data_IF_168295073499
#
_entry.id   IF_168295073499
#
_cell.length_a   1.000
_cell.length_b   1.000
_cell.length_c   1.000
_cell.angle_alpha   90.00
_cell.angle_beta   90.00
_cell.angle_gamma   90.00
#
_symmetry.space_group_name_H-M   'P 1'
#
loop_
_entity.id
_entity.type
_entity.pdbx_description
1 polymer ?
#
# COMPACT_ATOMS: atom_id res chain seq x y z
N UNK A 1 -1.29 15.02 41.70
CA UNK A 1 -2.32 13.70 41.15
C UNK A 1 -2.12 13.65 40.04
N UNK A 2 -1.31 13.51 39.10
CA UNK A 2 -1.50 13.59 37.10
C UNK A 2 -2.18 12.56 37.25
N UNK A 3 -2.87 12.81 35.57
CA UNK A 3 -2.89 12.50 34.70
C UNK A 3 -3.29 11.43 34.40
N UNK A 4 -4.39 10.20 34.32
CA UNK A 4 -4.14 8.64 33.36
C UNK A 4 -5.62 8.42 32.65
N UNK A 5 -5.62 8.72 31.46
CA UNK A 5 -6.54 7.98 30.32
C UNK A 5 -8.02 8.66 30.09
N UNK A 6 -7.29 9.44 29.20
CA UNK A 6 -8.02 9.64 27.71
C UNK A 6 -7.00 8.69 26.74
N UNK A 7 -8.20 7.27 26.26
CA UNK A 7 -7.68 6.88 25.06
C UNK A 7 -8.41 7.26 24.36
N UNK A 8 -7.67 8.44 23.67
CA UNK A 8 -7.79 9.41 22.32
C UNK A 8 -7.84 7.57 21.17
N UNK A 9 -9.04 7.61 21.32
CA UNK A 9 -9.97 7.29 19.89
C UNK A 9 -9.29 7.92 18.76
N UNK A 10 -7.96 7.93 18.33
CA UNK A 10 -7.21 7.89 16.89
C UNK A 10 -8.40 7.45 15.84
N UNK A 11 -9.58 8.53 15.72
CA UNK A 11 -10.24 7.95 14.30
C UNK A 11 -9.63 8.06 13.55
N UNK A 12 -8.92 6.83 13.07
CA UNK A 12 -8.20 6.77 11.76
C UNK A 12 -9.02 6.92 10.63
N UNK A 13 -8.45 8.24 10.05
CA UNK A 13 -9.68 8.61 9.20
C UNK A 13 -9.56 7.99 7.72
N UNK A 14 -10.87 6.84 7.78
CA UNK A 14 -11.08 5.98 7.14
C UNK A 14 -11.51 6.90 5.65
N UNK A 15 -11.08 7.75 5.21
CA UNK A 15 -10.99 8.38 4.32
C UNK A 15 -10.66 7.34 2.87
N UNK A 16 -12.02 7.32 1.82
CA UNK A 16 -11.61 6.06 0.98
C UNK A 16 -10.58 6.96 0.39
N UNK A 17 -9.31 5.88 -0.18
CA UNK A 17 -8.32 6.12 -0.65
C UNK A 17 -8.14 5.64 -2.18
N UNK A 18 -7.24 6.45 -3.23
CA UNK A 18 -7.78 6.74 -4.41
C UNK A 18 -6.36 5.34 -4.87
N UNK A 19 -7.23 4.24 -5.42
CA UNK A 19 -5.96 3.51 -6.52
C UNK A 19 -5.23 4.23 -7.27
N UNK A 20 -4.04 3.69 -7.59
CA UNK A 20 -3.28 4.50 -8.71
C UNK A 20 -2.99 3.52 -9.56
N UNK A 21 -3.50 2.27 -9.57
CA UNK A 21 -3.97 1.06 -10.61
C UNK A 21 -5.07 1.12 -11.79
N UNK A 22 -5.96 0.99 -10.99
CA UNK A 22 -7.70 1.31 -11.88
C UNK A 22 -8.01 2.51 -11.71
N UNK A 23 -7.42 3.50 -10.81
CA UNK A 23 -8.18 4.82 -10.31
C UNK A 23 -9.42 5.15 -9.35
N UNK A 24 -10.13 3.95 -9.58
CA UNK A 24 -11.00 3.41 -8.38
C UNK A 24 -10.62 4.16 -6.88
N UNK A 25 -11.77 4.64 -6.64
CA UNK A 25 -11.99 5.41 -5.09
C UNK A 25 -12.07 3.85 -4.26
N UNK A 26 -11.27 3.68 -3.31
CA UNK A 26 -11.57 2.49 -2.23
C UNK A 26 -11.32 2.70 -0.69
N UNK A 27 -12.28 1.98 0.14
CA UNK A 27 -12.16 2.24 1.31
C UNK A 27 -10.83 2.07 2.10
N UNK A 28 -9.91 1.26 1.15
CA UNK A 28 -8.70 0.64 2.14
C UNK A 28 -8.06 0.53 0.84
N UNK A 29 -6.37 1.16 0.85
CA UNK A 29 -5.93 0.45 -0.39
C UNK A 29 -4.29 -0.06 0.31
N UNK A 30 -3.40 -0.71 -0.32
CA UNK A 30 -1.93 -0.95 -0.01
C UNK A 30 -1.00 -0.47 -0.61
N UNK A 31 0.14 -0.33 -0.35
CA UNK A 31 1.02 0.28 -0.55
C UNK A 31 2.23 -1.31 -1.17
N UNK A 32 2.19 -0.26 -2.50
CA UNK A 32 2.91 -1.48 -3.25
C UNK A 32 4.07 -1.30 -3.72
N UNK A 33 5.08 -1.65 -3.53
CA UNK A 33 6.50 -1.22 -3.76
C UNK A 33 7.19 -1.81 -5.59
N UNK A 34 6.92 -1.15 -6.36
CA UNK A 34 7.28 -1.57 -7.87
C UNK A 34 9.31 -2.10 -7.82
N UNK A 35 9.85 -2.93 -6.79
CA UNK A 35 10.39 -3.78 -7.55
C UNK A 35 10.38 -4.45 -8.37
N UNK A 36 10.56 -3.98 -9.13
CA UNK A 36 10.92 -4.33 -10.67
C UNK A 36 12.19 -5.02 -10.85
N UNK A 37 13.20 -3.92 -10.73
CA UNK A 37 14.77 -4.42 -10.97
C UNK A 37 15.53 -3.41 -9.30
N UNK A 38 16.44 -4.39 -8.91
CA UNK A 38 16.75 -4.49 -7.79
C UNK A 38 17.74 -2.99 -7.63
N UNK A 39 17.68 -1.85 -8.41
CA UNK A 39 18.26 -1.10 -8.72
C UNK A 39 17.81 -0.03 -7.17
N UNK A 40 18.27 -0.90 -6.10
CA UNK A 40 17.64 -0.17 -4.61
C UNK A 40 18.85 1.30 -4.11
N UNK A 41 19.76 1.72 -4.92
CA UNK A 41 20.61 2.54 -4.13
C UNK A 41 20.37 3.59 -5.07
N UNK A 42 19.92 4.00 -6.18
CA UNK A 42 20.12 5.45 -7.00
C UNK A 42 19.07 5.71 -7.11
N UNK A 43 18.13 4.94 -7.37
CA UNK A 43 16.42 6.42 -8.25
C UNK A 43 15.51 5.64 -6.51
N UNK A 44 15.08 7.11 -6.76
CA UNK A 44 13.42 7.32 -5.40
C UNK A 44 12.96 6.63 -6.28
N UNK A 45 12.15 5.35 -5.69
CA UNK A 45 11.09 4.88 -6.31
C UNK A 45 9.60 5.22 -5.35
N UNK A 46 8.82 6.21 -6.36
CA UNK A 46 7.59 6.87 -6.58
C UNK A 46 6.32 5.51 -5.69
N UNK A 47 6.07 5.49 -4.16
CA UNK A 47 5.44 5.02 -3.61
C UNK A 47 3.69 4.99 -4.66
N UNK A 48 3.86 4.02 -4.58
CA UNK A 48 2.33 3.39 -5.59
C UNK A 48 1.51 3.08 -4.11
N UNK A 49 0.10 3.29 -4.75
CA UNK A 49 -0.79 2.61 -3.81
C UNK A 49 -2.20 1.90 -4.40
N UNK A 50 -2.54 0.87 -4.13
CA UNK A 50 -3.32 -0.25 -5.16
C UNK A 50 -4.57 -0.86 -3.97
N UNK A 51 -5.52 -0.81 -4.62
CA UNK A 51 -6.94 -1.82 -4.33
C UNK A 51 -6.64 -3.35 -4.23
N UNK A 52 -6.99 -4.17 -3.09
CA UNK A 52 -6.79 -5.09 -2.78
C UNK A 52 -6.69 -6.22 -4.25
N UNK A 53 -7.62 -5.92 -4.69
CA UNK A 53 -7.69 -6.42 -6.24
C UNK A 53 -6.38 -6.22 -6.79
N UNK A 54 -6.06 -5.11 -7.24
CA UNK A 54 -5.01 -5.01 -8.20
C UNK A 54 -3.81 -5.41 -7.22
N UNK A 55 -3.74 -5.44 -5.79
CA UNK A 55 -2.41 -5.74 -4.86
C UNK A 55 -2.28 -7.04 -4.97
N UNK A 56 -3.49 -8.03 -5.34
CA UNK A 56 -3.38 -9.52 -5.65
C UNK A 56 -3.09 -9.93 -7.46
N UNK A 57 -3.30 -9.47 -8.11
CA UNK A 57 -3.23 -9.56 -9.29
C UNK A 57 -1.94 -9.20 -9.62
N UNK A 58 -1.48 -8.29 -8.97
CA UNK A 58 0.43 -8.21 -9.08
C UNK A 58 1.08 -9.08 -8.39
N UNK A 59 0.87 -9.35 -7.09
CA UNK A 59 0.95 -10.41 -6.07
C UNK A 59 1.10 -12.02 -7.21
N UNK A 60 0.47 -12.07 -7.77
CA UNK A 60 -0.29 -13.51 -8.45
C UNK A 60 0.72 -13.40 -9.89
N UNK A 61 0.93 -12.40 -10.17
CA UNK A 61 2.12 -12.63 -11.45
C UNK A 61 3.47 -12.53 -10.93
N UNK A 62 4.05 -12.03 -9.94
CA UNK A 62 5.56 -12.55 -9.13
C UNK A 62 5.59 -13.63 -8.54
N UNK A 63 4.27 -14.85 -8.61
CA UNK A 63 4.31 -15.77 -8.25
C UNK A 63 4.31 -16.74 -9.14
N UNK A 64 4.03 -16.62 -10.64
CA UNK A 64 3.75 -16.76 -12.16
C UNK A 64 5.23 -16.77 -12.77
N UNK A 65 5.92 -16.27 -11.62
CA UNK A 65 7.90 -15.69 -12.10
C UNK A 65 8.12 -16.49 -10.82
N UNK A 66 8.32 -18.09 -11.20
CA UNK A 66 9.53 -18.56 -10.37
C UNK A 66 10.55 -18.22 -10.72
N UNK A 67 11.80 -17.45 -10.31
CA UNK A 67 12.94 -17.26 -10.77
C UNK A 67 13.59 -18.82 -10.63
N UNK A 68 14.07 -18.46 -12.28
CA UNK A 68 14.91 -19.70 -12.73
C UNK A 68 16.15 -19.62 -12.62
#
# INVERSE_FOLDING_TARGET
MTDSRQPEEEAVSHGEQRCDFCGETVPRVRRIALDGDYERLRTPHAVQYACPECSKRKEQKRAETPAS
#
